data_IF_403664910572
#
_entry.id   IF_403664910572
#
_cell.length_a   1.000
_cell.length_b   1.000
_cell.length_c   1.000
_cell.angle_alpha   90.00
_cell.angle_beta   90.00
_cell.angle_gamma   90.00
#
_symmetry.space_group_name_H-M   'P 1'
#
loop_
_entity.id
_entity.type
_entity.pdbx_description
1 polymer ?
#
# COMPACT_ATOMS: atom_id res chain seq x y z
N UNK A 1 4.35 14.55 5.72
CA UNK A 1 4.63 14.83 4.53
C UNK A 1 3.74 15.09 3.67
N UNK A 2 3.85 16.39 2.81
CA UNK A 2 3.40 16.72 1.82
C UNK A 2 3.66 16.26 0.67
N UNK A 3 3.69 15.54 -0.44
CA UNK A 3 4.17 15.24 -1.88
C UNK A 3 3.38 15.90 -2.23
N UNK A 4 3.33 16.28 -3.79
CA UNK A 4 2.64 16.65 -4.66
C UNK A 4 2.57 16.30 -5.91
N UNK A 5 1.98 15.99 -6.79
CA UNK A 5 1.55 15.41 -8.20
C UNK A 5 3.40 15.08 -8.71
N UNK A 6 3.44 14.06 -9.24
CA UNK A 6 4.95 13.88 -9.77
C UNK A 6 5.80 13.77 -8.85
N UNK A 7 6.15 13.56 -7.73
CA UNK A 7 7.37 13.86 -6.62
C UNK A 7 7.33 12.20 -6.49
N UNK A 8 8.76 12.37 -6.18
CA UNK A 8 9.17 10.71 -5.06
C UNK A 8 9.76 10.62 -3.83
N UNK A 9 9.79 9.51 -3.08
CA UNK A 9 10.05 9.76 -2.02
C UNK A 9 10.74 8.39 -1.88
N UNK A 10 11.94 8.14 -1.47
CA UNK A 10 12.66 7.68 -0.80
C UNK A 10 12.80 7.02 0.73
N UNK A 11 11.95 6.16 1.35
CA UNK A 11 11.86 6.32 3.22
C UNK A 11 12.93 5.45 3.51
N UNK A 12 13.44 5.10 4.12
CA UNK A 12 14.59 4.36 5.07
C UNK A 12 13.73 3.88 6.27
N UNK A 13 13.47 2.53 6.57
CA UNK A 13 12.89 2.16 7.89
C UNK A 13 13.92 1.04 8.61
N UNK A 14 13.90 1.10 10.02
CA UNK A 14 14.53 0.38 10.76
C UNK A 14 13.87 -1.19 10.98
N UNK A 15 12.82 -1.18 11.09
CA UNK A 15 12.15 -2.47 11.14
C UNK A 15 11.01 -2.76 10.06
N UNK A 16 10.72 -4.26 9.84
CA UNK A 16 9.67 -4.57 8.91
C UNK A 16 8.45 -4.20 9.69
N UNK A 17 8.21 -3.82 10.91
CA UNK A 17 7.07 -2.89 11.45
C UNK A 17 6.80 -1.39 10.76
N UNK A 18 7.90 -0.86 11.02
CA UNK A 18 7.83 0.30 10.40
C UNK A 18 7.97 0.15 8.78
N UNK A 19 8.12 -0.60 7.96
CA UNK A 19 7.70 -0.46 7.01
C UNK A 19 5.88 -0.81 6.72
N UNK A 20 5.26 -1.60 6.96
CA UNK A 20 3.96 -1.95 7.04
C UNK A 20 3.02 -1.08 7.64
N UNK A 21 3.57 0.04 8.73
CA UNK A 21 3.13 0.90 9.11
C UNK A 21 2.97 2.21 8.50
N UNK A 22 4.14 2.24 7.68
CA UNK A 22 4.12 3.80 6.81
C UNK A 22 3.40 3.37 5.21
N UNK A 23 3.77 2.26 4.67
CA UNK A 23 3.25 1.81 3.44
C UNK A 23 1.85 1.95 3.27
N UNK A 24 1.32 0.81 4.55
CA UNK A 24 -0.36 0.98 4.60
C UNK A 24 -0.93 2.20 5.01
N UNK A 25 -0.78 3.09 5.67
CA UNK A 25 -1.30 4.44 5.64
C UNK A 25 -1.25 5.28 4.24
N UNK A 26 -0.22 5.47 3.13
CA UNK A 26 0.05 5.56 1.91
C UNK A 26 -1.06 5.08 0.94
N UNK A 27 -0.66 4.12 0.99
CA UNK A 27 -1.70 3.21 0.35
C UNK A 27 -3.31 3.62 1.01
N UNK A 28 -3.70 3.61 2.03
CA UNK A 28 -5.11 4.07 3.01
C UNK A 28 -5.40 5.23 2.40
N UNK A 29 -4.11 6.51 2.50
CA UNK A 29 -4.70 7.74 1.82
C UNK A 29 -4.88 7.86 0.46
N UNK A 30 -4.29 7.07 -0.31
CA UNK A 30 -4.79 7.17 -1.80
C UNK A 30 -5.55 6.40 -2.34
N UNK A 31 -6.42 5.42 -1.44
CA UNK A 31 -7.61 4.55 -1.69
C UNK A 31 -8.41 5.52 -1.08
N UNK A 32 -8.55 6.12 -0.20
CA UNK A 32 -9.44 7.34 0.40
C UNK A 32 -9.52 8.64 -0.50
N UNK A 33 -8.50 9.02 -1.06
CA UNK A 33 -8.53 9.91 -2.39
C UNK A 33 -9.26 9.75 -3.48
N UNK A 34 -9.75 8.71 -3.58
CA UNK A 34 -10.01 8.02 -5.54
C UNK A 34 -8.57 7.76 -5.93
N UNK A 35 -7.91 8.07 -5.37
CA UNK A 35 -6.52 7.57 -6.32
C UNK A 35 -6.41 5.56 -6.86
N UNK A 36 -5.96 5.58 -7.82
CA UNK A 36 -5.44 4.16 -8.60
C UNK A 36 -4.16 4.13 -7.78
N UNK A 37 -4.06 2.77 -6.91
CA UNK A 37 -2.88 2.31 -6.37
C UNK A 37 -2.16 0.91 -6.63
N UNK A 38 -0.79 1.21 -6.53
CA UNK A 38 -0.33 -0.07 -7.52
C UNK A 38 0.68 -0.23 -6.63
N UNK A 39 0.86 -1.26 -5.63
CA UNK A 39 2.10 -1.88 -4.63
C UNK A 39 2.56 -3.11 -5.34
N UNK A 40 3.85 -2.76 -5.19
CA UNK A 40 4.69 -3.70 -5.53
C UNK A 40 5.61 -4.14 -4.51
N UNK A 41 5.61 -5.94 -4.49
CA UNK A 41 5.92 -6.41 -3.30
C UNK A 41 6.98 -7.56 -3.83
N UNK A 42 8.03 -7.60 -3.38
CA UNK A 42 8.95 -9.02 -3.63
C UNK A 42 8.20 -10.42 -3.35
N UNK A 43 8.39 -11.26 -4.78
CA UNK A 43 8.13 -12.72 -4.44
C UNK A 43 7.92 -13.42 -3.66
N UNK A 44 6.88 -14.29 -3.15
CA UNK A 44 6.48 -14.80 -2.28
C UNK A 44 5.61 -13.87 -0.94
N UNK A 45 5.73 -12.58 -1.28
CA UNK A 45 5.29 -11.78 0.24
C UNK A 45 3.62 -11.72 -0.03
N UNK A 46 2.51 -12.02 -0.94
CA UNK A 46 1.70 -11.77 -1.54
C UNK A 46 0.82 -11.83 -0.49
N UNK A 47 1.19 -13.04 0.33
CA UNK A 47 -0.08 -13.64 1.29
C UNK A 47 0.07 -12.24 2.61
N UNK A 48 1.38 -12.32 2.89
CA UNK A 48 1.73 -11.24 4.27
C UNK A 48 1.28 -9.95 3.72
N UNK A 49 1.44 -9.55 2.45
CA UNK A 49 0.99 -8.19 2.38
C UNK A 49 -0.71 -8.02 2.35
N UNK A 50 -0.83 -9.13 1.45
CA UNK A 50 -3.02 -9.23 2.07
C UNK A 50 -3.17 -8.72 3.10
N UNK A 51 -2.99 -9.61 4.26
CA UNK A 51 -2.72 -10.20 5.48
C UNK A 51 -2.71 -8.43 6.17
N UNK A 52 -1.34 -7.60 6.00
CA UNK A 52 -1.38 -6.18 6.64
C UNK A 52 -2.27 -5.47 5.96
N UNK A 53 -2.53 -5.29 4.39
CA UNK A 53 -3.80 -4.42 4.47
C UNK A 53 -4.46 -4.38 5.08
N UNK A 54 -5.26 -6.02 5.03
CA UNK A 54 -6.75 -5.83 5.90
C UNK A 54 -6.16 -5.48 7.29
N UNK A 55 -5.46 -5.78 7.95
CA UNK A 55 -5.20 -5.34 9.50
C UNK A 55 -5.23 -3.81 9.74
N UNK A 56 -4.71 -3.19 8.69
CA UNK A 56 -4.95 -1.88 8.50
C UNK A 56 -6.19 -0.97 7.63
N UNK A 57 -7.58 -1.90 7.81
CA UNK A 57 -8.91 -2.00 7.25
C UNK A 57 -8.94 -1.62 5.91
N UNK A 58 -7.99 -2.02 5.35
CA UNK A 58 -7.92 -1.94 3.73
C UNK A 58 -9.10 -3.43 3.37
N UNK A 59 -10.06 -2.98 2.66
CA UNK A 59 -10.85 -4.21 1.86
C UNK A 59 -10.22 -4.45 0.48
N UNK A 60 -9.47 -5.45 0.60
CA UNK A 60 -8.32 -5.49 -0.67
C UNK A 60 -9.07 -6.32 -1.62
N UNK A 61 -9.83 -6.99 -1.25
CA UNK A 61 -10.92 -7.69 -2.51
C UNK A 61 -11.40 -6.55 -3.24
N UNK A 62 -12.44 -5.86 -2.38
CA UNK A 62 -13.35 -4.80 -2.77
C UNK A 62 -12.67 -4.00 -3.96
N UNK A 63 -11.41 -3.54 -3.43
CA UNK A 63 -10.34 -2.58 -4.30
C UNK A 63 -9.69 -2.91 -5.53
N UNK A 64 -9.18 -4.54 -5.21
CA UNK A 64 -8.72 -5.04 -6.71
C UNK A 64 -10.16 -5.15 -7.68
N UNK A 65 -11.11 -5.92 -7.15
CA UNK A 65 -11.99 -6.00 -8.11
C UNK A 65 -12.59 -4.56 -8.56
N UNK A 66 -12.22 -2.99 -8.10
CA UNK A 66 -13.06 -1.97 -9.03
C UNK A 66 -11.71 -1.72 -9.24
N UNK A 67 -10.63 -1.85 -9.41
CA UNK A 67 -9.29 -1.42 -9.74
C UNK A 67 -8.86 -0.62 -9.56
N UNK A 68 -9.29 0.40 -8.20
CA UNK A 68 -8.48 1.21 -7.20
C UNK A 68 -6.99 0.88 -6.82
N UNK A 69 -6.56 -0.92 -6.74
CA UNK A 69 -5.89 -1.29 -6.22
C UNK A 69 -5.66 -2.07 -6.62
N UNK A 70 -4.42 -2.32 -7.17
CA UNK A 70 -3.08 -3.43 -7.71
C UNK A 70 -2.25 -4.10 -7.11
N UNK A 71 -1.99 -5.59 -6.66
CA UNK A 71 -0.92 -5.81 -6.78
C UNK A 71 -0.08 -6.93 -7.02
N UNK A 72 1.07 -6.31 -7.16
CA UNK A 72 1.62 -6.99 -7.96
C UNK A 72 3.10 -7.76 -7.40
N UNK A 73 3.59 -8.62 -7.66
CA UNK A 73 4.93 -9.40 -7.80
C UNK A 73 6.24 -9.62 -8.48
#
# INVERSE_FOLDING_TARGET
LHLTEGEHLVVFYSSKVDKWRLFSAYIRQGLRNGDRVVYAYPNGDSEVVRKRLKEHRIDVEKREKNGSLVLVS
#
